data_IF_519004349444
#
_entry.id   IF_519004349444
#
_cell.length_a   1.000
_cell.length_b   1.000
_cell.length_c   1.000
_cell.angle_alpha   90.00
_cell.angle_beta   90.00
_cell.angle_gamma   90.00
#
_symmetry.space_group_name_H-M   'P 1'
#
loop_
_entity.id
_entity.type
_entity.pdbx_description
1 polymer ?
#
# COMPACT_ATOMS: atom_id res chain seq x y z
N UNK A 1 -60.11 -19.48 11.07
CA UNK A 1 -60.74 -19.02 9.62
C UNK A 1 -59.00 -18.39 9.46
N UNK A 2 -58.65 -19.07 7.94
CA UNK A 2 -58.53 -18.42 6.73
C UNK A 2 -57.67 -17.07 6.68
N UNK A 3 -56.81 -16.85 6.22
CA UNK A 3 -56.38 -15.62 5.72
C UNK A 3 -56.62 -15.25 4.21
N UNK A 4 -56.07 -13.92 4.18
CA UNK A 4 -55.97 -13.29 2.92
C UNK A 4 -55.41 -12.10 2.89
N UNK A 5 -54.23 -11.96 2.23
CA UNK A 5 -53.60 -10.77 1.80
C UNK A 5 -54.03 -10.40 0.37
N UNK A 6 -54.52 -8.86 -0.09
CA UNK A 6 -54.18 -8.69 -1.27
C UNK A 6 -53.28 -7.86 -1.47
N UNK A 7 -52.66 -7.82 -3.07
CA UNK A 7 -52.13 -7.05 -3.60
C UNK A 7 -52.29 -5.65 -3.73
N UNK A 8 -51.35 -4.73 -4.37
CA UNK A 8 -51.58 -3.76 -5.51
C UNK A 8 -49.92 -3.44 -5.96
N UNK A 9 -49.96 -3.55 -7.24
CA UNK A 9 -49.44 -2.75 -8.64
C UNK A 9 -48.37 -2.08 -8.40
N UNK A 10 -47.13 -2.93 -8.95
CA UNK A 10 -46.56 -2.30 -10.43
C UNK A 10 -46.95 -0.77 -10.79
N UNK A 11 -45.37 -0.43 -10.95
CA UNK A 11 -45.22 0.92 -11.90
C UNK A 11 -44.05 0.70 -12.37
N UNK A 12 -43.93 0.95 -14.11
CA UNK A 12 -42.48 0.65 -14.75
C UNK A 12 -42.35 2.30 -14.95
N UNK A 13 -41.10 3.02 -15.38
CA UNK A 13 -40.86 3.42 -16.75
C UNK A 13 -38.98 3.93 -16.11
N UNK A 14 -38.12 3.63 -16.51
CA UNK A 14 -37.71 4.16 -17.98
C UNK A 14 -36.38 4.59 -18.16
N UNK A 15 -35.50 4.12 -18.76
CA UNK A 15 -34.03 4.54 -18.96
C UNK A 15 -33.67 5.98 -19.37
N UNK A 16 -32.76 6.82 -19.00
CA UNK A 16 -31.90 7.74 -20.24
C UNK A 16 -30.91 7.48 -19.76
N UNK A 17 -30.12 6.74 -20.69
CA UNK A 17 -28.57 7.15 -21.20
C UNK A 17 -28.46 8.05 -22.10
N UNK A 18 -27.24 8.46 -21.86
CA UNK A 18 -26.60 9.52 -22.80
C UNK A 18 -25.43 9.19 -23.23
N UNK A 19 -25.56 9.21 -24.73
CA UNK A 19 -24.64 8.84 -25.29
C UNK A 19 -23.95 9.71 -25.62
N UNK A 20 -22.50 9.74 -25.60
CA UNK A 20 -21.11 10.64 -25.98
C UNK A 20 -20.61 10.01 -27.27
N UNK A 21 -20.62 10.23 -28.70
CA UNK A 21 -20.06 10.23 -29.56
C UNK A 21 -19.05 11.08 -30.17
N UNK A 22 -17.99 10.62 -30.04
CA UNK A 22 -17.04 10.97 -31.37
C UNK A 22 -16.96 12.21 -32.25
N UNK A 23 -16.07 13.14 -32.34
CA UNK A 23 -15.97 13.81 -33.38
C UNK A 23 -14.19 14.24 -34.04
N UNK A 24 -14.10 12.59 -35.12
CA UNK A 24 -13.26 12.99 -35.97
C UNK A 24 -13.02 14.17 -37.09
N UNK A 25 -12.06 14.79 -37.17
CA UNK A 25 -12.27 15.41 -38.70
C UNK A 25 -11.06 15.07 -39.72
N UNK A 26 -11.20 15.07 -40.57
CA UNK A 26 -9.72 14.73 -41.68
C UNK A 26 -10.61 15.22 -42.99
N UNK A 27 -10.09 16.36 -43.53
CA UNK A 27 -9.76 15.97 -45.52
C UNK A 27 -9.23 17.43 -45.61
N UNK A 28 -8.40 17.79 -46.35
CA UNK A 28 -7.87 17.73 -47.54
C UNK A 28 -6.53 17.87 -48.16
N UNK A 29 -5.98 17.28 -48.96
CA UNK A 29 -5.01 17.09 -49.98
C UNK A 29 -5.81 17.48 -51.53
N UNK A 30 -4.60 18.61 -52.38
CA UNK A 30 -3.60 18.10 -53.12
C UNK A 30 -2.36 19.32 -53.81
N UNK A 31 -1.90 18.54 -54.58
CA UNK A 31 -0.60 19.12 -55.19
C UNK A 31 0.92 18.41 -55.24
N UNK A 32 1.20 17.72 -56.16
CA UNK A 32 2.46 17.04 -56.65
C UNK A 32 3.76 18.17 -57.87
N UNK A 33 4.89 18.36 -57.53
CA UNK A 33 5.39 19.73 -58.03
C UNK A 33 7.08 18.84 -58.42
N UNK A 34 7.25 18.42 -58.84
CA UNK A 34 9.36 18.62 -59.13
C UNK A 34 9.85 19.46 -59.12
N UNK A 35 11.45 19.27 -58.36
CA UNK A 35 12.29 20.39 -58.64
C UNK A 35 13.32 20.12 -58.04
N UNK A 36 14.63 19.36 -57.96
CA UNK A 36 15.96 19.40 -58.05
C UNK A 36 16.76 20.27 -57.53
N UNK A 37 17.71 19.97 -56.48
CA UNK A 37 19.22 20.40 -56.57
C UNK A 37 20.24 20.48 -55.09
N UNK A 38 20.59 19.47 -54.81
CA UNK A 38 22.22 20.17 -53.53
C UNK A 38 21.99 20.81 -52.73
N UNK A 39 22.74 20.07 -51.92
CA UNK A 39 23.43 20.94 -50.57
C UNK A 39 23.11 20.48 -49.07
N UNK A 40 24.26 19.60 -48.73
CA UNK A 40 24.85 19.84 -47.32
C UNK A 40 23.67 19.75 -45.91
N UNK A 41 24.29 18.66 -44.92
CA UNK A 41 23.75 18.60 -43.61
C UNK A 41 24.76 19.64 -42.94
N UNK A 42 23.71 19.89 -41.91
CA UNK A 42 24.04 20.13 -40.29
C UNK A 42 22.73 19.55 -39.32
N UNK A 43 23.56 18.74 -38.24
CA UNK A 43 23.04 18.03 -37.27
C UNK A 43 22.05 18.73 -36.34
N UNK A 44 20.31 18.25 -35.88
CA UNK A 44 19.89 19.00 -35.31
C UNK A 44 20.35 18.65 -33.75
N UNK A 45 19.89 20.13 -33.22
CA UNK A 45 20.48 20.37 -31.64
C UNK A 45 19.89 19.18 -30.62
N UNK A 46 20.83 19.01 -29.92
CA UNK A 46 20.38 17.82 -28.59
C UNK A 46 20.15 18.08 -27.65
N UNK A 47 19.19 18.46 -27.17
CA UNK A 47 18.48 18.46 -25.78
C UNK A 47 19.34 17.90 -24.98
N UNK A 48 19.93 18.81 -23.95
CA UNK A 48 21.09 18.62 -23.11
C UNK A 48 19.77 17.75 -22.20
N UNK A 49 19.87 16.10 -21.73
CA UNK A 49 19.38 15.74 -20.64
C UNK A 49 20.00 16.84 -19.47
N UNK A 50 19.18 17.01 -18.40
CA UNK A 50 19.65 17.67 -17.14
C UNK A 50 20.45 16.20 -16.59
N UNK A 51 21.13 16.87 -16.54
CA UNK A 51 22.81 15.73 -15.73
C UNK A 51 21.88 15.65 -13.87
N UNK A 52 21.14 14.32 -13.69
CA UNK A 52 20.74 14.52 -12.24
C UNK A 52 22.45 13.58 -12.16
N UNK A 53 22.10 14.98 -10.30
CA UNK A 53 23.41 14.32 -9.86
C UNK A 53 23.59 13.11 -9.39
N UNK A 54 24.67 12.85 -9.41
CA UNK A 54 25.01 10.89 -8.59
C UNK A 54 24.81 11.00 -7.50
N UNK A 55 24.23 12.10 -6.66
CA UNK A 55 24.55 12.24 -5.32
C UNK A 55 23.23 11.92 -4.59
N UNK A 56 22.21 11.69 -5.05
CA UNK A 56 20.51 11.07 -4.79
C UNK A 56 20.81 9.79 -4.81
N UNK A 57 20.75 8.98 -3.87
CA UNK A 57 20.61 7.98 -3.48
C UNK A 57 19.27 7.73 -3.15
N UNK A 58 19.30 6.51 -4.09
CA UNK A 58 17.71 5.99 -4.07
C UNK A 58 16.70 5.65 -2.63
N UNK A 59 16.10 5.71 -2.40
CA UNK A 59 15.38 5.79 -0.80
C UNK A 59 15.45 4.11 -0.57
N UNK A 60 15.14 3.48 -1.53
CA UNK A 60 15.67 1.66 -1.72
C UNK A 60 17.70 1.60 -1.01
N UNK A 61 18.03 1.97 -1.57
CA UNK A 61 19.68 1.94 -0.97
C UNK A 61 19.96 2.89 0.27
N UNK A 62 18.94 3.60 0.88
CA UNK A 62 18.92 4.00 2.51
C UNK A 62 18.72 3.09 3.04
N UNK A 63 17.25 2.25 3.07
CA UNK A 63 16.93 1.58 3.40
C UNK A 63 17.66 0.29 3.67
N UNK A 64 18.42 -0.33 2.55
CA UNK A 64 19.47 -0.97 3.06
C UNK A 64 20.68 -0.91 3.81
N UNK A 65 20.86 0.45 4.42
CA UNK A 65 22.38 0.27 5.21
C UNK A 65 22.32 -0.02 6.64
N UNK A 66 21.45 -0.39 7.47
CA UNK A 66 21.00 -1.18 8.35
C UNK A 66 20.08 -2.09 8.58
N UNK A 67 20.94 -3.59 8.00
CA UNK A 67 19.81 -4.58 8.12
C UNK A 67 19.44 -4.98 9.58
N UNK A 68 18.61 -4.21 10.40
CA UNK A 68 18.36 -5.12 11.15
C UNK A 68 17.33 -6.37 10.84
N UNK A 69 18.32 -6.83 11.82
CA UNK A 69 17.97 -9.02 11.61
C UNK A 69 17.07 -9.26 12.73
N UNK A 70 15.54 -8.48 12.72
CA UNK A 70 14.19 -8.84 13.60
C UNK A 70 13.65 -10.83 13.19
N UNK A 71 14.26 -11.11 14.41
CA UNK A 71 13.62 -12.89 13.98
C UNK A 71 12.13 -12.75 14.11
N UNK A 72 11.52 -13.41 13.60
CA UNK A 72 9.83 -13.46 13.97
C UNK A 72 10.43 -14.70 14.96
N UNK A 73 9.48 -14.75 16.02
CA UNK A 73 9.07 -16.09 16.67
C UNK A 73 8.02 -16.85 15.86
N UNK A 74 9.13 -18.52 15.53
CA UNK A 74 8.09 -19.16 14.69
C UNK A 74 6.59 -19.33 15.25
N UNK A 75 6.35 -19.22 16.49
CA UNK A 75 4.78 -19.35 16.35
C UNK A 75 4.06 -18.15 15.75
N UNK A 76 5.07 -17.38 15.47
CA UNK A 76 3.90 -15.94 14.62
C UNK A 76 3.85 -16.29 13.19
N UNK A 77 4.84 -17.28 12.39
CA UNK A 77 4.72 -17.67 11.13
C UNK A 77 2.85 -18.16 10.67
N UNK A 78 2.66 -19.09 11.71
CA UNK A 78 1.48 -19.53 10.80
C UNK A 78 0.38 -18.59 10.72
N UNK A 79 0.17 -17.37 11.91
CA UNK A 79 -0.65 -16.62 11.71
C UNK A 79 -0.05 -15.25 10.35
N UNK A 80 1.21 -15.41 10.28
CA UNK A 80 0.88 -14.86 8.66
C UNK A 80 0.39 -15.25 7.90
N UNK A 81 0.76 -16.86 7.66
CA UNK A 81 0.34 -17.66 6.15
C UNK A 81 -1.67 -17.35 6.61
N UNK A 82 -2.48 -17.75 8.00
CA UNK A 82 -3.69 -17.63 7.73
C UNK A 82 -3.79 -16.01 7.12
N UNK A 83 -3.11 -14.81 7.55
CA UNK A 83 -3.53 -13.38 7.32
C UNK A 83 -3.68 -13.63 5.87
N UNK A 84 -2.25 -13.65 5.36
CA UNK A 84 -2.16 -13.78 3.72
C UNK A 84 -3.31 -14.62 2.99
N UNK A 85 -3.49 -15.80 3.39
CA UNK A 85 -4.61 -16.29 2.57
C UNK A 85 -6.36 -16.37 3.06
N UNK A 86 -6.60 -15.23 4.09
CA UNK A 86 -7.69 -14.80 4.19
C UNK A 86 -7.97 -13.64 3.65
N UNK A 87 -6.62 -12.86 3.22
CA UNK A 87 -7.00 -11.95 2.48
C UNK A 87 -6.35 -12.07 0.46
N UNK A 88 -5.59 -12.81 0.52
CA UNK A 88 -5.59 -13.26 -0.60
C UNK A 88 -6.70 -14.56 -1.31
N UNK A 89 -6.37 -15.59 -0.77
CA UNK A 89 -7.43 -16.23 -1.12
C UNK A 89 -8.64 -15.94 -1.05
N UNK A 90 -9.21 -15.58 0.24
CA UNK A 90 -10.63 -15.94 0.96
C UNK A 90 -11.37 -14.49 0.84
N UNK A 91 -10.51 -13.38 0.55
CA UNK A 91 -11.35 -12.57 0.09
C UNK A 91 -11.60 -11.22 1.22
N UNK A 92 -10.85 -11.49 2.66
CA UNK A 92 -12.04 -10.93 3.30
C UNK A 92 -10.61 -9.89 3.78
N UNK A 93 -11.79 -8.45 3.90
CA UNK A 93 -11.07 -7.37 4.80
C UNK A 93 -11.05 -7.48 6.22
N UNK A 94 -9.99 -6.54 6.70
CA UNK A 94 -10.18 -6.51 8.18
C UNK A 94 -11.00 -5.26 8.01
N UNK A 95 -11.93 -5.17 9.95
CA UNK A 95 -12.82 -4.27 9.79
C UNK A 95 -12.03 -3.33 10.49
N UNK A 96 -12.20 -1.93 10.12
CA UNK A 96 -11.89 -0.63 10.16
C UNK A 96 -12.62 0.29 10.41
N UNK A 97 -12.21 1.43 11.29
CA UNK A 97 -11.24 1.21 12.17
C UNK A 97 -10.83 -0.04 13.03
N UNK A 98 -10.01 -0.44 13.22
CA UNK A 98 -9.51 -1.85 14.08
C UNK A 98 -10.09 -1.34 15.98
N UNK A 99 -10.39 -2.90 16.12
CA UNK A 99 -10.99 -2.54 17.74
C UNK A 99 -10.32 -2.13 18.95
N UNK A 100 -8.70 -2.85 18.35
CA UNK A 100 -7.45 -2.31 18.84
C UNK A 100 -6.25 -2.32 17.89
N UNK A 101 -5.85 -0.96 17.93
CA UNK A 101 -5.03 -0.89 16.87
C UNK A 101 -3.34 -0.39 17.10
N UNK A 102 -3.00 0.01 16.38
CA UNK A 102 -1.21 -0.25 16.35
C UNK A 102 -0.98 0.30 17.82
N UNK A 103 -1.91 2.16 18.00
CA UNK A 103 -1.39 2.58 18.57
C UNK A 103 -1.43 1.78 20.42
N UNK A 104 -2.67 1.42 21.00
CA UNK A 104 -3.01 0.84 21.65
C UNK A 104 -2.24 -0.45 22.30
N UNK A 105 -1.59 -1.08 20.94
CA UNK A 105 -0.63 -2.40 20.89
C UNK A 105 0.87 -2.04 21.52
N UNK A 106 0.98 -0.43 20.98
CA UNK A 106 2.53 0.05 21.75
C UNK A 106 2.44 0.08 23.09
N UNK A 107 1.59 0.64 23.09
CA UNK A 107 1.49 1.84 24.77
C UNK A 107 1.28 0.63 25.61
N UNK A 108 0.48 -0.42 25.02
CA UNK A 108 0.45 -1.77 26.05
C UNK A 108 1.93 -2.38 26.12
N UNK A 109 2.58 -2.80 25.44
CA UNK A 109 4.06 -2.80 25.34
C UNK A 109 4.76 -1.96 26.44
N UNK A 110 4.47 -0.79 26.34
CA UNK A 110 5.55 0.56 26.84
C UNK A 110 4.89 0.34 28.32
N UNK A 111 3.68 0.20 28.60
CA UNK A 111 3.36 0.03 29.94
C UNK A 111 3.84 -1.63 30.82
N UNK A 112 3.63 -2.12 30.04
CA UNK A 112 4.58 -3.42 30.18
C UNK A 112 5.94 -3.52 30.52
N UNK A 113 6.52 -2.77 29.60
CA UNK A 113 7.92 -2.96 29.89
C UNK A 113 8.22 -2.11 31.36
N UNK A 114 7.93 -1.20 31.54
CA UNK A 114 7.39 -0.16 32.23
C UNK A 114 7.41 -0.73 33.69
N UNK A 115 6.70 -1.26 34.02
CA UNK A 115 6.12 -2.45 34.92
C UNK A 115 7.07 -3.58 35.58
N UNK A 116 8.08 -4.16 34.08
CA UNK A 116 8.93 -5.16 34.29
C UNK A 116 10.02 -4.70 34.66
N UNK A 117 10.58 -3.36 35.02
CA UNK A 117 11.78 -3.06 35.15
C UNK A 117 11.77 -1.38 35.18
N UNK A 118 12.99 -0.87 36.73
CA UNK A 118 12.90 0.59 36.68
C UNK A 118 14.01 1.20 36.52
N UNK A 119 14.09 1.59 35.39
CA UNK A 119 15.36 2.32 35.74
C UNK A 119 14.97 3.20 34.26
N UNK A 120 14.64 4.95 34.71
CA UNK A 120 14.64 6.01 33.74
C UNK A 120 15.30 6.04 32.36
N UNK A 121 16.39 5.50 32.19
CA UNK A 121 16.98 5.23 30.86
C UNK A 121 16.04 4.29 29.97
N UNK A 122 15.99 3.07 30.41
CA UNK A 122 15.17 1.97 30.00
C UNK A 122 13.94 2.81 29.60
N UNK A 123 12.95 3.42 30.25
CA UNK A 123 11.68 3.50 29.54
C UNK A 123 11.57 5.13 28.38
N UNK A 124 12.88 5.62 28.79
CA UNK A 124 13.27 6.70 27.30
C UNK A 124 13.69 5.90 26.42
N UNK A 125 14.54 4.82 26.36
CA UNK A 125 14.93 3.62 25.12
C UNK A 125 13.28 2.94 24.65
N UNK A 126 12.67 2.66 25.27
CA UNK A 126 11.27 1.97 24.84
C UNK A 126 10.14 2.92 24.05
N UNK A 127 10.45 4.40 24.97
CA UNK A 127 9.55 5.16 24.39
C UNK A 127 10.12 5.77 22.85
N UNK A 128 11.53 5.80 22.39
CA UNK A 128 12.15 5.94 21.41
C UNK A 128 11.68 4.82 20.06
N UNK A 129 11.56 3.83 20.66
CA UNK A 129 11.44 2.15 19.98
C UNK A 129 10.32 2.22 19.61
N UNK A 130 9.24 2.61 20.54
CA UNK A 130 7.81 3.24 20.17
C UNK A 130 7.34 3.66 19.21
N UNK A 131 7.81 5.05 19.48
CA UNK A 131 7.72 6.34 18.49
C UNK A 131 8.42 5.68 17.06
N UNK A 132 9.34 5.29 16.86
CA UNK A 132 9.94 4.90 15.66
C UNK A 132 9.59 3.86 14.87
N UNK A 133 8.58 2.96 15.80
CA UNK A 133 7.85 1.95 15.52
C UNK A 133 6.50 2.33 14.52
N UNK A 134 6.07 3.31 15.60
CA UNK A 134 4.82 4.25 14.81
C UNK A 134 4.65 5.03 13.71
N UNK A 135 6.14 5.76 13.56
CA UNK A 135 5.77 6.38 12.68
C UNK A 135 6.55 5.37 11.34
N UNK A 136 7.40 4.47 11.55
CA UNK A 136 7.84 3.63 10.23
C UNK A 136 6.53 3.04 9.88
N UNK A 137 5.43 2.63 10.53
CA UNK A 137 4.34 1.90 10.27
C UNK A 137 3.58 3.03 9.42
N UNK A 138 3.53 4.00 9.91
CA UNK A 138 2.43 4.99 9.35
C UNK A 138 3.17 5.38 7.99
N UNK A 139 4.16 5.53 7.68
CA UNK A 139 5.00 5.78 6.37
C UNK A 139 5.07 4.28 5.36
N UNK A 140 5.47 2.93 6.29
CA UNK A 140 5.46 1.41 5.43
C UNK A 140 3.79 1.29 4.93
N UNK A 141 2.80 1.83 5.61
CA UNK A 141 1.69 1.19 5.42
C UNK A 141 1.20 0.72 4.30
N UNK A 142 0.88 2.28 3.41
CA UNK A 142 0.40 2.39 2.48
C UNK A 142 0.95 1.84 1.28
N UNK A 143 2.71 1.65 1.40
CA UNK A 143 3.67 1.44 0.16
C UNK A 143 3.69 0.07 0.12
N UNK A 144 3.96 -0.70 1.20
CA UNK A 144 4.82 -2.41 1.64
C UNK A 144 3.77 -3.28 1.77
N UNK A 145 2.74 -2.39 2.98
CA UNK A 145 1.82 -4.08 4.02
C UNK A 145 0.96 -3.99 3.68
N UNK A 146 0.37 -3.32 2.45
CA UNK A 146 -1.17 -3.89 2.35
C UNK A 146 -1.32 -4.41 0.94
N UNK A 147 -2.03 -6.06 0.95
CA UNK A 147 -1.91 -6.88 -0.14
C UNK A 147 -3.05 -5.92 -1.00
N UNK A 148 -2.96 -6.45 -2.61
CA UNK A 148 -3.38 -5.26 -3.32
C UNK A 148 -4.86 -5.57 -3.06
N UNK A 149 -5.47 -6.75 -2.64
CA UNK A 149 -7.15 -6.45 -2.37
C UNK A 149 -7.35 -5.46 -1.21
N UNK A 150 -6.41 -4.80 -0.29
CA UNK A 150 -7.10 -3.97 0.62
C UNK A 150 -6.65 -2.68 0.38
N UNK A 151 -6.36 -2.38 -0.84
CA UNK A 151 -6.06 -0.84 -1.58
C UNK A 151 -7.38 -0.23 -1.77
N UNK A 152 -8.40 -0.68 -2.09
CA UNK A 152 -9.51 0.39 -1.85
C UNK A 152 -9.96 0.90 -1.02
N UNK A 153 -9.76 -0.16 0.28
CA UNK A 153 -10.32 -0.29 1.57
C UNK A 153 -9.89 1.12 2.52
N UNK A 154 -8.25 0.88 1.71
CA UNK A 154 -6.69 2.08 2.10
C UNK A 154 -7.41 3.19 1.69
N UNK A 155 -7.71 3.42 0.68
CA UNK A 155 -8.28 4.72 -0.64
C UNK A 155 -9.56 5.30 0.06
N UNK A 156 -10.43 4.36 0.61
CA UNK A 156 -11.89 4.73 1.03
C UNK A 156 -11.25 5.32 2.82
N UNK A 157 -10.19 4.86 3.53
CA UNK A 157 -10.18 5.10 5.04
C UNK A 157 -9.48 6.96 4.70
N UNK A 158 -8.52 6.74 3.35
CA UNK A 158 -7.80 8.33 3.28
C UNK A 158 -8.82 9.05 2.85
N UNK A 159 -9.49 8.76 2.27
CA UNK A 159 -10.67 10.23 1.86
C UNK A 159 -11.50 10.54 2.93
N UNK A 160 -11.74 9.47 4.23
CA UNK A 160 -13.25 9.23 5.30
C UNK A 160 -11.98 9.86 6.36
N UNK A 161 -10.83 9.56 6.65
CA UNK A 161 -9.88 9.86 8.10
C UNK A 161 -8.68 10.80 7.42
N UNK A 162 -8.07 11.66 7.04
CA UNK A 162 -7.49 12.49 6.14
C UNK A 162 -6.28 12.86 7.29
N UNK A 163 -7.05 13.35 8.66
CA UNK A 163 -6.12 13.87 9.95
C UNK A 163 -6.05 12.81 10.46
N UNK A 164 -5.81 11.70 10.26
CA UNK A 164 -5.96 10.29 11.73
C UNK A 164 -4.65 9.64 10.83
N UNK A 165 -3.74 9.16 11.99
CA UNK A 165 -2.61 8.51 11.53
C UNK A 165 -2.81 6.77 11.74
N UNK A 166 -2.68 6.54 10.13
CA UNK A 166 -2.91 4.69 10.13
C UNK A 166 -2.68 4.29 11.05
N UNK A 167 -1.49 4.34 12.25
CA UNK A 167 -1.53 3.51 13.25
C UNK A 167 -2.92 3.56 14.30
N UNK A 168 -3.62 4.71 14.45
CA UNK A 168 -4.67 4.21 15.47
C UNK A 168 -6.07 3.87 14.32
N UNK A 169 -6.19 3.74 12.91
CA UNK A 169 -6.87 2.85 12.48
C UNK A 169 -6.90 1.54 12.03
N UNK A 170 -5.40 0.53 11.78
CA UNK A 170 -4.91 -0.35 11.65
C UNK A 170 -4.47 -0.92 12.97
N UNK A 171 -4.91 -2.66 12.72
CA UNK A 171 -4.02 -3.40 13.96
C UNK A 171 -3.19 -3.99 14.20
N UNK A 172 -3.20 -4.99 14.97
CA UNK A 172 -1.72 -5.93 15.20
C UNK A 172 -1.60 -6.70 14.06
N UNK A 173 -2.68 -7.37 13.09
CA UNK A 173 -2.08 -8.00 11.87
C UNK A 173 -1.40 -7.43 10.99
N UNK A 174 -1.62 -6.01 10.80
CA UNK A 174 -0.61 -4.99 9.87
C UNK A 174 0.58 -4.79 10.65
N UNK A 175 0.55 -4.58 11.66
CA UNK A 175 1.90 -4.55 12.77
C UNK A 175 2.87 -5.85 12.62
N UNK A 176 2.15 -7.12 12.90
CA UNK A 176 2.97 -7.72 11.99
C UNK A 176 3.51 -8.18 10.97
N UNK A 177 2.83 -7.62 9.98
CA UNK A 177 3.55 -7.50 9.05
C UNK A 177 4.44 -6.55 8.32
N UNK A 178 4.56 -5.55 9.23
CA UNK A 178 5.98 -4.73 9.64
C UNK A 178 6.69 -5.76 9.75
N UNK A 179 7.16 -6.08 10.79
CA UNK A 179 8.05 -6.93 11.05
C UNK A 179 8.52 -8.07 9.83
N UNK A 180 7.47 -9.06 9.20
CA UNK A 180 7.85 -9.47 8.18
C UNK A 180 8.47 -8.80 7.06
N UNK A 181 8.34 -7.68 6.85
CA UNK A 181 8.84 -6.69 6.10
C UNK A 181 10.47 -6.93 6.57
N UNK A 182 10.89 -6.60 7.42
CA UNK A 182 12.12 -6.65 7.91
C UNK A 182 12.71 -7.99 7.94
N UNK A 183 12.38 -9.38 7.57
CA UNK A 183 12.56 -10.32 7.57
C UNK A 183 12.94 -10.47 6.08
N UNK A 184 11.80 -10.27 5.16
CA UNK A 184 12.02 -10.61 3.43
C UNK A 184 13.08 -9.92 3.07
N UNK A 185 13.83 -8.96 3.85
CA UNK A 185 14.94 -8.02 3.07
C UNK A 185 16.12 -8.70 3.44
N UNK A 186 16.12 -10.30 4.19
CA UNK A 186 17.38 -10.60 4.50
C UNK A 186 17.00 -12.08 4.19
N UNK A 187 17.66 -12.27 2.39
CA UNK A 187 16.97 -13.13 1.45
C UNK A 187 17.79 -14.48 1.79
N UNK A 188 18.52 -14.62 2.68
CA UNK A 188 18.62 -16.30 3.36
C UNK A 188 18.01 -17.33 3.83
N UNK A 189 17.13 -16.85 4.46
CA UNK A 189 15.99 -17.74 5.72
C UNK A 189 14.28 -17.69 4.64
N UNK A 190 14.13 -17.37 3.55
CA UNK A 190 12.53 -17.70 2.79
C UNK A 190 12.74 -18.43 2.03
N UNK A 191 13.29 -18.98 1.90
CA UNK A 191 13.64 -20.46 0.74
C UNK A 191 13.35 -21.41 1.00
N UNK A 192 12.75 -21.96 2.34
CA UNK A 192 12.16 -22.83 3.05
C UNK A 192 11.19 -22.69 3.20
N UNK A 193 10.23 -21.44 3.02
CA UNK A 193 8.89 -21.81 3.84
C UNK A 193 7.76 -21.43 2.31
N UNK A 194 7.85 -21.94 1.04
CA UNK A 194 7.12 -22.05 0.12
C UNK A 194 6.24 -21.62 -0.32
N UNK A 195 6.27 -20.03 -0.21
CA UNK A 195 5.53 -19.36 -0.97
C UNK A 195 6.17 -18.57 -1.89
N UNK A 196 6.05 -19.49 -3.11
CA UNK A 196 6.29 -19.09 -4.38
C UNK A 196 4.93 -18.08 -4.47
N UNK A 197 5.50 -16.84 -5.05
CA UNK A 197 4.68 -15.71 -5.88
C UNK A 197 4.78 -16.30 -7.46
N UNK A 198 3.92 -16.76 -7.99
CA UNK A 198 3.94 -16.98 -9.51
C UNK A 198 3.05 -15.67 -10.13
N UNK A 199 3.32 -15.11 -10.95
CA UNK A 199 2.65 -13.91 -11.54
C UNK A 199 2.86 -12.80 -11.22
#
# INVERSE_FOLDING_TARGET
MRGVAPSKKIAAVQQKNVDVKTKKNKQKTPGAGEGTSTGDMPHPPRKKRARVDPTVESEETFINRVEVKVKIPEELKPWLVDDWDLITRQKQLFHLPAKKNVDDVLEDYATYKKSRGNSDNKEFAVNEVVAGIREYFNVMLGTQLLYKFERPQYAEILANHPDTSMSKIYGAPHLLRLFASFVSADSENWSNAGLHTSG
#
